data_IF_821714480780
#
_entry.id   IF_821714480780
#
_cell.length_a   1.000
_cell.length_b   1.000
_cell.length_c   1.000
_cell.angle_alpha   90.00
_cell.angle_beta   90.00
_cell.angle_gamma   90.00
#
_symmetry.space_group_name_H-M   'P 1'
#
loop_
_entity.id
_entity.type
_entity.pdbx_description
1 polymer ?
#
# COMPACT_ATOMS: atom_id res chain seq x y z
N UNK A 1 83.85 8.00 -36.45
CA UNK A 1 82.58 8.25 -35.71
C UNK A 1 81.65 7.10 -35.69
N UNK A 2 81.57 6.50 -34.56
CA UNK A 2 80.67 5.05 -33.75
C UNK A 2 80.49 5.65 -32.63
N UNK A 3 78.92 5.61 -32.89
CA UNK A 3 77.30 5.96 -31.96
C UNK A 3 77.47 4.97 -31.55
N UNK A 4 76.79 4.02 -30.48
CA UNK A 4 76.67 2.94 -30.03
C UNK A 4 74.80 2.70 -29.85
N UNK A 5 74.02 1.41 -30.36
CA UNK A 5 72.60 1.53 -30.16
C UNK A 5 72.86 1.34 -28.50
N UNK A 6 72.37 1.98 -27.35
CA UNK A 6 72.10 1.75 -26.43
C UNK A 6 70.41 1.88 -25.71
N UNK A 7 69.81 1.55 -25.05
CA UNK A 7 68.57 2.50 -23.98
C UNK A 7 67.69 2.52 -24.70
N UNK A 8 66.60 1.92 -25.39
CA UNK A 8 65.18 1.67 -25.63
C UNK A 8 64.29 0.41 -25.07
N UNK A 9 65.51 -0.13 -24.40
CA UNK A 9 64.27 -1.63 -23.99
C UNK A 9 64.40 -1.31 -22.24
N UNK A 10 64.45 -0.42 -21.95
CA UNK A 10 64.46 -0.76 -19.99
C UNK A 10 63.44 0.63 -19.99
N UNK A 11 62.83 1.94 -20.88
CA UNK A 11 61.71 2.43 -20.40
C UNK A 11 60.39 2.00 -20.16
N UNK A 12 60.44 0.67 -21.18
CA UNK A 12 58.86 0.28 -20.95
C UNK A 12 58.81 -0.74 -19.97
N UNK A 13 59.66 -1.15 -19.38
CA UNK A 13 59.97 -2.26 -17.89
C UNK A 13 58.86 -1.91 -17.01
N UNK A 14 59.45 -0.14 -16.35
CA UNK A 14 59.17 0.35 -15.72
C UNK A 14 57.31 1.09 -15.94
N UNK A 15 56.77 1.32 -17.10
CA UNK A 15 55.19 1.26 -17.38
C UNK A 15 54.49 -0.02 -17.23
N UNK A 16 54.85 -1.15 -17.40
CA UNK A 16 54.25 -2.47 -17.43
C UNK A 16 53.84 -2.18 -15.96
N UNK A 17 55.37 -2.27 -15.18
CA UNK A 17 54.95 -3.12 -13.14
C UNK A 17 53.43 -2.06 -12.67
N UNK A 18 53.37 -0.73 -13.44
CA UNK A 18 52.74 0.14 -12.62
C UNK A 18 51.15 0.04 -13.21
N UNK A 19 50.94 -0.68 -14.93
CA UNK A 19 49.87 -1.46 -14.93
C UNK A 19 49.03 -2.34 -14.87
N UNK A 20 49.76 -3.82 -14.28
CA UNK A 20 49.49 -4.79 -13.65
C UNK A 20 48.25 -4.87 -12.68
N UNK A 21 48.98 -3.68 -11.38
CA UNK A 21 48.33 -3.82 -9.95
C UNK A 21 47.27 -2.18 -10.41
N UNK A 22 47.33 -1.55 -11.04
CA UNK A 22 46.11 -0.63 -11.59
C UNK A 22 44.84 -1.47 -12.06
N UNK A 23 45.15 -2.61 -13.03
CA UNK A 23 44.05 -3.27 -13.64
C UNK A 23 43.57 -4.02 -12.60
N UNK A 24 44.56 -4.66 -11.94
CA UNK A 24 43.48 -6.01 -10.64
C UNK A 24 43.24 -5.05 -9.56
N UNK A 25 43.60 -3.31 -8.91
CA UNK A 25 42.61 -2.53 -8.21
C UNK A 25 41.10 -2.15 -8.95
N UNK A 26 41.23 -1.99 -10.46
CA UNK A 26 39.65 -1.30 -11.33
C UNK A 26 39.19 -2.43 -11.19
N UNK A 27 39.24 -4.18 -11.48
CA UNK A 27 38.89 -5.26 -11.72
C UNK A 27 37.90 -5.52 -10.00
N UNK A 28 39.06 -5.57 -9.19
CA UNK A 28 38.80 -5.47 -8.11
C UNK A 28 37.57 -4.38 -7.35
N UNK A 29 37.49 -2.74 -7.94
CA UNK A 29 36.57 -1.89 -7.45
C UNK A 29 35.07 -2.00 -8.53
N UNK A 30 34.98 -2.87 -9.56
CA UNK A 30 34.26 -3.19 -10.79
C UNK A 30 33.17 -4.45 -9.57
N UNK A 31 34.09 -5.82 -9.12
CA UNK A 31 33.39 -6.51 -9.04
C UNK A 31 32.30 -6.41 -7.63
N UNK A 32 33.27 -5.37 -6.18
CA UNK A 32 32.96 -4.27 -5.32
C UNK A 32 31.12 -3.83 -5.77
N UNK A 33 31.82 -2.96 -6.81
CA UNK A 33 30.83 -2.59 -6.60
C UNK A 33 29.53 -3.25 -7.65
N UNK A 34 29.48 -4.23 -8.63
CA UNK A 34 28.31 -5.18 -8.48
C UNK A 34 27.57 -5.68 -7.61
N UNK A 35 28.77 -6.29 -6.77
CA UNK A 35 27.87 -6.65 -5.28
C UNK A 35 27.10 -6.15 -4.63
N UNK A 36 28.38 -4.51 -4.29
CA UNK A 36 27.18 -3.42 -4.01
C UNK A 36 25.93 -3.38 -4.35
N UNK A 37 25.80 -3.10 -5.38
CA UNK A 37 24.59 -2.73 -6.16
C UNK A 37 23.73 -3.96 -6.00
N UNK A 38 23.65 -4.79 -6.10
CA UNK A 38 23.04 -6.64 -5.71
C UNK A 38 22.79 -6.44 -4.04
N UNK A 39 23.49 -6.02 -3.14
CA UNK A 39 23.28 -5.81 -2.18
C UNK A 39 22.17 -4.69 -1.86
N UNK A 40 21.81 -3.83 -2.62
CA UNK A 40 20.94 -2.75 -2.09
C UNK A 40 19.64 -3.05 -2.93
N UNK A 41 19.59 -3.48 -3.96
CA UNK A 41 18.62 -4.65 -4.85
C UNK A 41 17.84 -5.36 -3.88
N UNK A 42 19.04 -6.06 -3.00
CA UNK A 42 18.17 -7.54 -1.83
C UNK A 42 17.53 -6.61 -0.75
N UNK A 43 18.17 -5.23 -0.27
CA UNK A 43 17.81 -4.60 0.89
C UNK A 43 16.39 -3.69 0.55
N UNK A 44 16.16 -3.46 -0.64
CA UNK A 44 15.23 -3.03 -1.69
C UNK A 44 14.03 -3.55 -1.48
N UNK A 45 14.29 -4.88 -1.95
CA UNK A 45 13.52 -6.34 -2.12
C UNK A 45 12.64 -6.39 -0.86
N UNK A 46 13.55 -6.66 0.28
CA UNK A 46 13.27 -6.91 1.61
C UNK A 46 12.69 -5.59 2.41
N UNK A 47 12.83 -4.94 1.97
CA UNK A 47 11.98 -3.68 2.90
C UNK A 47 10.74 -3.48 1.92
N UNK A 48 10.64 -3.63 0.96
CA UNK A 48 9.19 -3.17 -0.24
C UNK A 48 8.02 -4.44 0.19
N UNK A 49 8.79 -5.87 0.57
CA UNK A 49 7.97 -6.66 1.27
C UNK A 49 7.71 -7.32 2.77
N UNK A 50 8.57 -6.49 3.55
CA UNK A 50 8.16 -6.15 5.25
C UNK A 50 7.12 -5.10 5.03
N UNK A 51 7.43 -4.18 4.38
CA UNK A 51 6.11 -3.18 4.08
C UNK A 51 4.54 -3.54 3.79
N UNK A 52 4.85 -5.04 2.98
CA UNK A 52 3.49 -4.95 2.21
C UNK A 52 2.82 -6.27 3.09
N UNK A 53 3.34 -7.00 4.09
CA UNK A 53 2.92 -7.64 4.95
C UNK A 53 1.91 -7.07 5.89
N UNK A 54 2.34 -6.12 6.50
CA UNK A 54 1.53 -5.31 7.73
C UNK A 54 0.24 -4.92 7.36
N UNK A 55 0.09 -4.63 6.18
CA UNK A 55 -0.46 -3.75 5.00
C UNK A 55 -1.27 -4.68 5.14
N UNK A 56 -1.42 -5.93 4.83
CA UNK A 56 -2.33 -6.98 4.02
C UNK A 56 -3.15 -7.41 4.98
N UNK A 57 -2.30 -7.59 6.34
CA UNK A 57 -2.65 -8.62 7.55
C UNK A 57 -3.92 -7.36 8.37
N UNK A 58 -3.68 -5.80 8.35
CA UNK A 58 -4.42 -4.89 8.47
C UNK A 58 -5.71 -4.92 8.25
N UNK A 59 -5.40 -5.08 6.76
CA UNK A 59 -6.77 -5.10 5.69
C UNK A 59 -7.39 -6.19 5.79
N UNK A 60 -6.92 -7.12 5.99
CA UNK A 60 -7.66 -8.40 6.02
C UNK A 60 -8.50 -9.29 7.51
N UNK A 61 -8.06 -8.04 8.55
CA UNK A 61 -8.80 -8.56 9.35
C UNK A 61 -9.98 -7.61 10.19
N UNK A 62 -10.87 -7.70 9.75
CA UNK A 62 -12.70 -7.59 10.21
C UNK A 62 -12.39 -7.35 11.61
N UNK A 63 -12.19 -6.29 12.19
CA UNK A 63 -12.80 -6.02 13.15
C UNK A 63 -11.94 -5.59 14.63
N UNK A 64 -10.73 -5.03 14.44
CA UNK A 64 -9.87 -4.79 15.64
C UNK A 64 -9.60 -3.24 15.69
N UNK A 65 -9.47 -2.38 14.48
CA UNK A 65 -9.25 -1.11 14.32
C UNK A 65 -10.47 -0.29 14.67
N UNK A 66 -10.78 0.53 16.12
CA UNK A 66 -11.80 1.28 16.18
C UNK A 66 -12.68 1.57 16.37
N UNK A 67 -13.16 0.97 17.54
CA UNK A 67 -14.22 1.96 18.11
C UNK A 67 -13.74 2.65 19.06
N UNK A 68 -14.44 4.01 18.90
CA UNK A 68 -13.84 4.78 19.87
C UNK A 68 -15.25 4.64 20.54
N UNK A 69 -14.33 4.31 22.00
CA UNK A 69 -15.16 3.84 23.66
C UNK A 69 -16.34 5.37 23.60
N UNK A 70 -17.70 4.70 23.38
CA UNK A 70 -18.90 5.24 23.81
C UNK A 70 -19.35 4.14 24.54
N UNK A 71 -20.10 4.23 25.87
CA UNK A 71 -20.10 3.44 27.05
C UNK A 71 -21.06 2.71 26.05
N UNK A 72 -21.89 1.11 26.87
CA UNK A 72 -22.39 0.08 26.45
C UNK A 72 -24.11 0.69 26.73
N UNK A 73 -25.07 0.74 25.66
CA UNK A 73 -26.18 1.01 26.05
C UNK A 73 -26.09 -0.21 25.88
N UNK A 74 -27.22 -1.05 26.47
CA UNK A 74 -27.97 -2.58 26.69
C UNK A 74 -28.69 -2.97 25.51
N UNK A 75 -28.25 -3.51 24.25
CA UNK A 75 -29.37 -3.77 22.93
C UNK A 75 -28.79 -5.04 22.87
N UNK A 76 -29.98 -6.48 23.13
CA UNK A 76 -29.98 -7.57 22.72
C UNK A 76 -29.09 -8.30 21.83
N UNK A 77 -28.38 -9.40 22.07
CA UNK A 77 -27.08 -10.07 21.19
C UNK A 77 -28.69 -10.78 19.96
N UNK A 78 -27.88 -9.87 18.88
CA UNK A 78 -28.03 -11.37 17.60
C UNK A 78 -26.82 -11.21 16.63
N UNK A 79 -26.40 -12.09 16.69
CA UNK A 79 -25.63 -12.74 15.32
C UNK A 79 -24.07 -11.75 15.12
N UNK A 80 -23.14 -12.59 16.15
CA UNK A 80 -21.87 -12.34 15.55
C UNK A 80 -21.37 -14.12 14.83
N UNK A 81 -21.90 -14.12 13.86
CA UNK A 81 -21.57 -16.04 13.24
C UNK A 81 -21.80 -15.74 11.82
N UNK A 82 -21.91 -14.51 10.79
CA UNK A 82 -22.58 -14.46 9.59
C UNK A 82 -20.64 -14.21 8.83
N UNK A 83 -19.35 -13.92 9.58
CA UNK A 83 -18.57 -13.35 8.58
C UNK A 83 -17.24 -14.53 9.09
N UNK A 84 -17.47 -15.61 8.24
CA UNK A 84 -16.26 -16.74 8.51
C UNK A 84 -16.14 -16.88 6.90
N UNK A 85 -17.09 -16.58 5.99
CA UNK A 85 -16.39 -17.19 4.54
C UNK A 85 -14.94 -15.76 4.35
N UNK A 86 -15.30 -14.98 4.98
CA UNK A 86 -13.89 -13.89 4.09
C UNK A 86 -12.79 -14.04 5.07
N UNK A 87 -12.88 -14.61 6.20
CA UNK A 87 -11.89 -14.87 6.76
C UNK A 87 -10.60 -16.19 6.50
N UNK A 88 -11.52 -17.11 5.63
CA UNK A 88 -10.89 -17.94 4.94
C UNK A 88 -9.93 -17.36 3.79
N UNK A 89 -10.65 -16.22 2.70
CA UNK A 89 -10.11 -15.57 1.64
C UNK A 89 -8.74 -15.22 2.14
N UNK A 90 -8.75 -13.95 3.44
CA UNK A 90 -8.45 -13.89 3.99
C UNK A 90 -6.73 -14.54 4.31
N UNK A 91 -7.34 -15.41 5.35
CA UNK A 91 -5.36 -16.26 5.08
C UNK A 91 -4.74 -16.99 4.28
N UNK A 92 -5.42 -17.19 3.47
CA UNK A 92 -5.38 -17.56 1.95
C UNK A 92 -4.42 -16.77 1.39
N UNK A 93 -4.89 -15.06 1.29
CA UNK A 93 -3.86 -14.31 0.76
C UNK A 93 -2.67 -13.39 1.61
N UNK A 94 -2.68 -13.79 2.49
CA UNK A 94 -1.18 -13.67 3.55
C UNK A 94 -0.37 -14.72 3.13
N UNK A 95 -0.78 -16.33 3.04
CA UNK A 95 -0.31 -17.06 2.61
C UNK A 95 0.26 -17.25 0.97
N UNK A 96 -0.36 -16.70 0.20
CA UNK A 96 0.09 -16.08 -1.21
C UNK A 96 1.35 -15.74 -1.55
N UNK A 97 1.89 -15.18 -0.50
CA UNK A 97 2.61 -13.73 -0.18
C UNK A 97 4.23 -14.27 0.58
N UNK A 98 3.65 -14.78 1.08
CA UNK A 98 4.31 -15.95 2.28
C UNK A 98 5.28 -16.77 1.24
N UNK A 99 4.18 -17.72 0.62
CA UNK A 99 4.88 -18.50 -0.62
C UNK A 99 5.54 -17.75 -1.74
N UNK A 100 4.70 -16.82 -2.02
CA UNK A 100 6.14 -16.07 -3.46
C UNK A 100 7.35 -15.41 -2.82
N UNK A 101 7.30 -15.66 -1.58
CA UNK A 101 8.53 -14.98 -0.91
C UNK A 101 9.60 -16.16 -0.30
N UNK A 102 9.18 -17.16 -0.20
CA UNK A 102 9.68 -18.69 0.18
C UNK A 102 10.93 -18.65 -1.52
N UNK A 103 10.18 -18.54 -2.61
CA UNK A 103 10.44 -18.57 -3.82
C UNK A 103 11.94 -18.23 -4.65
N UNK A 104 11.61 -16.79 -3.40
CA UNK A 104 12.81 -15.84 -3.75
C UNK A 104 13.80 -16.22 -3.24
N UNK A 105 13.83 -16.30 -1.78
CA UNK A 105 15.15 -17.11 -0.98
C UNK A 105 15.49 -18.34 -1.87
N UNK A 106 14.86 -19.14 -1.90
CA UNK A 106 15.59 -20.73 -2.87
C UNK A 106 16.30 -19.78 -3.43
N UNK A 107 16.47 -18.57 -4.35
CA UNK A 107 17.48 -18.50 -5.22
C UNK A 107 18.88 -17.77 -5.03
N UNK A 108 19.91 -18.14 -5.39
CA UNK A 108 21.30 -17.55 -5.07
C UNK A 108 21.20 -16.46 -4.61
N UNK A 109 21.15 -15.50 -4.23
CA UNK A 109 21.14 -14.27 -3.77
C UNK A 109 22.59 -13.40 -4.11
N UNK A 110 23.76 -14.37 -3.85
CA UNK A 110 25.10 -13.70 -3.74
C UNK A 110 25.75 -14.16 -5.18
N UNK A 111 24.84 -14.91 -5.84
CA UNK A 111 25.26 -15.02 -7.21
C UNK A 111 25.12 -13.91 -8.38
N UNK A 112 26.49 -13.46 -8.42
CA UNK A 112 26.94 -11.90 -9.60
C UNK A 112 27.32 -12.44 -10.89
N UNK A 113 27.13 -13.74 -11.01
CA UNK A 113 26.96 -14.32 -12.42
C UNK A 113 26.16 -13.97 -13.30
N UNK A 114 26.07 -14.03 -14.50
CA UNK A 114 25.08 -13.84 -15.50
C UNK A 114 24.24 -14.28 -14.99
N UNK A 115 24.16 -15.81 -14.86
CA UNK A 115 23.38 -16.55 -14.62
C UNK A 115 22.69 -16.28 -13.48
N UNK A 116 23.42 -16.48 -12.31
CA UNK A 116 22.99 -15.79 -11.15
C UNK A 116 21.71 -14.49 -11.51
N UNK A 117 22.32 -13.47 -12.46
CA UNK A 117 21.51 -11.68 -12.20
C UNK A 117 20.43 -12.44 -12.83
N UNK A 118 20.36 -13.04 -13.85
CA UNK A 118 19.43 -13.72 -14.42
C UNK A 118 18.57 -14.31 -14.30
N UNK A 119 18.56 -15.28 -13.30
CA UNK A 119 17.90 -16.10 -12.14
C UNK A 119 17.11 -15.39 -11.11
N UNK A 120 18.10 -14.48 -10.79
CA UNK A 120 17.08 -13.00 -9.07
C UNK A 120 16.34 -12.79 -10.17
N UNK A 121 16.78 -12.02 -11.03
CA UNK A 121 15.39 -11.28 -12.25
C UNK A 121 14.22 -11.70 -12.39
N UNK A 122 14.79 -13.12 -12.66
CA UNK A 122 13.34 -13.81 -13.44
C UNK A 122 12.67 -14.36 -11.60
N UNK A 123 13.21 -14.36 -10.44
CA UNK A 123 12.69 -14.96 -8.85
C UNK A 123 12.07 -13.49 -8.75
N UNK A 124 12.59 -12.24 -9.02
CA UNK A 124 12.03 -11.05 -8.60
C UNK A 124 10.51 -10.78 -9.27
N UNK A 125 10.70 -11.06 -10.73
CA UNK A 125 9.94 -11.26 -11.99
C UNK A 125 8.39 -11.89 -11.43
N UNK A 126 8.20 -12.96 -11.19
CA UNK A 126 7.58 -13.98 -10.60
C UNK A 126 7.11 -13.56 -9.07
N UNK A 127 7.72 -13.16 -8.37
CA UNK A 127 7.57 -12.36 -7.01
C UNK A 127 6.34 -11.70 -7.85
N UNK A 128 6.66 -10.48 -8.64
CA UNK A 128 5.73 -9.06 -8.88
C UNK A 128 4.84 -9.88 -9.20
N UNK A 129 4.88 -10.38 -10.27
CA UNK A 129 3.53 -10.80 -10.62
C UNK A 129 2.70 -11.89 -9.57
N UNK A 130 3.27 -12.53 -8.66
CA UNK A 130 2.27 -12.59 -7.71
C UNK A 130 1.66 -11.87 -6.65
N UNK A 131 2.36 -11.11 -6.50
CA UNK A 131 1.77 -9.53 -6.02
C UNK A 131 0.69 -9.03 -6.39
N UNK A 132 0.94 -8.85 -7.67
CA UNK A 132 0.22 -8.45 -9.06
C UNK A 132 -1.52 -9.03 -8.75
N UNK A 133 -1.21 -9.97 -8.94
CA UNK A 133 -2.59 -11.44 -8.68
C UNK A 133 -3.24 -10.70 -7.17
N UNK A 134 -2.52 -10.94 -6.25
CA UNK A 134 -3.10 -10.36 -4.88
C UNK A 134 -3.25 -8.96 -4.93
N UNK A 135 -2.86 -8.01 -5.36
CA UNK A 135 -3.07 -6.92 -5.63
C UNK A 135 -4.93 -6.47 -6.47
N UNK A 136 -4.92 -7.72 -7.77
CA UNK A 136 -6.02 -7.65 -8.32
C UNK A 136 -6.89 -8.25 -7.72
N UNK A 137 -6.69 -9.02 -6.88
CA UNK A 137 -7.55 -9.74 -5.46
C UNK A 137 -8.46 -8.61 -4.31
N UNK A 138 -7.35 -7.97 -3.96
CA UNK A 138 -8.05 -6.97 -3.26
C UNK A 138 -8.25 -5.95 -3.35
N UNK A 139 -8.37 -5.22 -4.96
CA UNK A 139 -9.13 -4.43 -5.33
C UNK A 139 -10.61 -5.23 -5.86
N UNK A 140 -10.50 -6.10 -6.44
CA UNK A 140 -12.25 -6.34 -6.67
C UNK A 140 -12.69 -6.67 -5.45
N UNK A 141 -11.76 -7.16 -3.82
CA UNK A 141 -12.77 -7.17 -2.72
C UNK A 141 -13.09 -5.68 -2.46
N UNK A 142 -11.67 -4.81 -2.20
CA UNK A 142 -12.19 -3.68 -2.24
C UNK A 142 -13.77 -2.74 -2.90
N UNK A 143 -13.48 -3.09 -4.74
CA UNK A 143 -14.55 -2.63 -5.41
C UNK A 143 -16.15 -3.46 -4.71
N UNK A 144 -16.41 -4.78 -4.26
CA UNK A 144 -17.32 -5.44 -3.95
C UNK A 144 -17.79 -4.60 -2.62
N UNK A 145 -17.13 -4.93 -1.57
CA UNK A 145 -17.01 -3.76 0.01
C UNK A 145 -17.99 -2.41 -0.41
N UNK A 146 -17.47 -1.42 -1.02
CA UNK A 146 -17.64 -0.49 -1.49
C UNK A 146 -19.28 -0.67 -2.16
N UNK A 147 -19.54 -1.39 -3.23
CA UNK A 147 -20.71 -1.93 -3.71
C UNK A 147 -21.72 -2.56 -2.67
N UNK A 148 -21.32 -2.92 -1.65
CA UNK A 148 -22.05 -3.08 -0.46
C UNK A 148 -22.53 -2.36 0.40
N UNK A 149 -21.78 -1.01 0.78
CA UNK A 149 -21.71 0.03 1.42
C UNK A 149 -22.95 0.75 1.04
N UNK A 150 -23.87 1.02 1.93
CA UNK A 150 -25.46 1.77 1.51
C UNK A 150 -24.91 3.38 1.70
N UNK A 151 -24.11 3.54 3.35
CA UNK A 151 -24.02 4.80 3.68
C UNK A 151 -22.89 5.20 3.32
N UNK A 152 -22.80 6.68 3.42
CA UNK A 152 -21.57 7.23 3.39
C UNK A 152 -20.32 7.09 4.29
N UNK A 153 -20.61 7.15 5.29
CA UNK A 153 -19.77 6.78 6.72
C UNK A 153 -19.26 5.43 6.82
N UNK A 154 -19.67 4.11 6.52
CA UNK A 154 -19.52 3.37 5.69
C UNK A 154 -18.49 2.56 5.02
N UNK A 155 -18.83 3.43 4.04
CA UNK A 155 -17.81 3.48 2.94
C UNK A 155 -16.74 4.25 3.07
N UNK A 156 -17.02 5.69 3.79
CA UNK A 156 -15.89 6.46 4.26
C UNK A 156 -14.59 5.57 4.85
N UNK A 157 -15.21 4.64 6.26
CA UNK A 157 -14.19 3.54 7.15
C UNK A 157 -13.75 2.35 6.51
N UNK A 158 -14.31 1.86 5.38
CA UNK A 158 -14.04 1.00 4.33
C UNK A 158 -12.72 1.40 3.97
N UNK A 159 -12.79 2.79 3.32
CA UNK A 159 -11.85 3.01 2.58
C UNK A 159 -10.51 3.69 3.17
N UNK A 160 -10.86 4.46 4.44
CA UNK A 160 -9.84 4.53 5.54
C UNK A 160 -9.04 3.15 5.99
N UNK A 161 -9.75 2.09 6.24
CA UNK A 161 -9.04 0.80 6.31
C UNK A 161 -7.92 0.59 5.54
N UNK A 162 -8.51 0.90 3.92
CA UNK A 162 -6.93 0.25 3.19
C UNK A 162 -6.30 1.77 2.91
N UNK A 163 -6.33 2.62 3.54
CA UNK A 163 -5.04 3.97 3.43
C UNK A 163 -3.62 3.27 3.45
N UNK A 164 -3.48 1.85 4.00
CA UNK A 164 -2.05 1.82 4.22
C UNK A 164 -1.80 0.98 2.83
N UNK A 165 -2.31 0.93 1.62
CA UNK A 165 -2.38 0.42 0.66
C UNK A 165 -2.30 1.17 -0.81
N UNK A 166 -2.39 2.18 -0.19
CA UNK A 166 -2.19 3.75 -0.93
C UNK A 166 -1.31 4.21 -1.97
N UNK A 167 -0.12 3.60 -1.53
CA UNK A 167 1.11 3.44 -1.76
C UNK A 167 1.36 2.85 -3.18
N UNK A 168 0.35 1.84 -3.47
CA UNK A 168 0.58 1.43 -4.40
C UNK A 168 -0.57 1.53 -5.70
N UNK A 169 0.09 1.60 -7.13
CA UNK A 169 -0.41 2.77 -8.37
C UNK A 169 -1.63 1.77 -8.32
N UNK A 170 -2.17 0.27 -8.69
CA UNK A 170 -3.16 -0.55 -9.01
C UNK A 170 -4.31 -0.16 -8.11
N UNK A 171 -4.01 -0.48 -6.78
CA UNK A 171 -4.94 -0.15 -5.23
C UNK A 171 -5.68 1.29 -5.60
N UNK A 172 -4.46 2.36 -6.06
CA UNK A 172 -4.69 3.89 -5.69
C UNK A 172 -5.69 3.78 -7.29
N UNK A 173 -5.81 3.53 -8.18
CA UNK A 173 -6.65 3.29 -9.50
C UNK A 173 -8.10 2.96 -9.24
N UNK A 174 -8.42 2.10 -8.41
CA UNK A 174 -9.48 1.75 -8.03
C UNK A 174 -10.24 2.43 -7.13
N UNK A 175 -9.41 3.20 -6.04
CA UNK A 175 -10.11 3.90 -5.01
C UNK A 175 -10.73 5.38 -5.81
N UNK A 176 -9.70 5.51 -6.91
CA UNK A 176 -10.09 7.09 -7.67
C UNK A 176 -11.14 6.81 -8.41
N UNK A 177 -11.70 5.92 -8.83
CA UNK A 177 -12.65 5.24 -9.32
C UNK A 177 -13.74 5.54 -8.54
N UNK A 178 -13.71 5.10 -7.10
CA UNK A 178 -14.84 5.45 -6.02
C UNK A 178 -14.64 6.32 -5.05
N UNK A 179 -14.54 7.55 -5.29
CA UNK A 179 -13.99 8.65 -4.63
C UNK A 179 -15.01 9.73 -4.86
N UNK A 180 -15.54 9.77 -6.38
CA UNK A 180 -16.32 10.86 -6.83
C UNK A 180 -18.01 9.79 -6.72
N UNK A 181 -18.38 8.76 -6.54
CA UNK A 181 -19.41 7.67 -5.42
C UNK A 181 -19.78 8.52 -4.08
N UNK A 182 -18.55 8.26 -3.38
CA UNK A 182 -18.48 8.53 -2.10
C UNK A 182 -18.57 10.15 -1.70
N UNK A 183 -17.76 11.31 -2.72
CA UNK A 183 -18.63 13.01 -2.76
C UNK A 183 -19.96 13.02 -2.53
N UNK A 184 -20.75 11.85 -3.74
CA UNK A 184 -21.69 11.91 -4.20
C UNK A 184 -22.79 11.31 -3.41
N UNK A 185 -22.58 10.70 -2.61
CA UNK A 185 -23.18 9.89 -0.97
C UNK A 185 -23.15 11.07 0.14
N UNK A 186 -22.11 11.58 0.30
CA UNK A 186 -22.00 12.21 1.36
C UNK A 186 -22.45 13.88 1.26
N UNK A 187 -22.47 14.10 0.17
CA UNK A 187 -23.46 15.32 -0.48
C UNK A 187 -25.02 15.20 0.14
N UNK A 188 -25.87 14.05 -0.63
CA UNK A 188 -26.67 13.80 -0.38
C UNK A 188 -26.79 13.55 1.19
N UNK A 189 -26.30 12.70 1.93
CA UNK A 189 -26.23 13.09 3.35
C UNK A 189 -26.35 14.02 4.24
N UNK A 190 -25.44 14.84 3.94
CA UNK A 190 -25.64 16.34 4.17
C UNK A 190 -26.39 17.11 3.71
N UNK A 191 -27.39 16.93 2.28
CA UNK A 191 -28.75 17.84 2.09
C UNK A 191 -29.38 17.21 2.39
N UNK A 192 -29.59 15.91 3.04
CA UNK A 192 -30.83 15.26 4.18
C UNK A 192 -30.94 16.10 5.00
N UNK A 193 -29.78 16.32 5.98
CA UNK A 193 -29.55 17.07 7.50
C UNK A 193 -29.61 18.29 7.02
N UNK A 194 -28.84 18.92 6.34
CA UNK A 194 -29.79 20.63 5.83
C UNK A 194 -31.27 20.78 6.37
N UNK A 195 -32.14 19.56 4.92
CA UNK A 195 -33.39 19.84 4.93
C UNK A 195 -34.05 19.46 6.26
N UNK A 196 -33.48 18.40 6.93
CA UNK A 196 -33.85 18.60 8.15
C UNK A 196 -34.05 19.44 9.64
N UNK A 197 -32.72 20.13 9.56
CA UNK A 197 -32.15 21.58 10.20
C UNK A 197 -32.95 22.54 9.73
N UNK A 198 -33.54 23.04 8.40
CA UNK A 198 -33.88 24.11 7.82
C UNK A 198 -35.54 23.40 8.43
N UNK A 199 -36.14 22.29 8.08
CA UNK A 199 -37.63 21.94 8.84
C UNK A 199 -37.83 22.55 10.19
N UNK A 200 -36.82 21.56 11.00
CA UNK A 200 -36.66 22.32 12.47
C UNK A 200 -36.91 23.86 12.97
N UNK A 201 -35.80 24.87 12.15
CA UNK A 201 -36.24 26.02 12.25
C UNK A 201 -37.32 26.74 11.65
N UNK A 202 -37.88 26.19 10.98
CA UNK A 202 -39.41 26.70 10.25
C UNK A 202 -40.14 26.21 11.59
N UNK A 203 -40.19 24.68 12.18
CA UNK A 203 -41.13 24.91 13.25
C UNK A 203 -41.03 25.32 14.58
N UNK A 204 -39.57 26.12 14.88
CA UNK A 204 -39.22 26.85 15.56
C UNK A 204 -40.07 28.23 15.74
N UNK A 205 -39.85 29.04 14.34
CA UNK A 205 -40.57 30.16 13.80
C UNK A 205 -41.59 30.29 14.14
N UNK A 206 -42.60 28.83 13.85
CA UNK A 206 -44.18 29.12 13.91
C UNK A 206 -44.55 29.09 14.79
N UNK A 207 -43.54 28.49 16.42
CA UNK A 207 -44.22 28.26 17.23
C UNK A 207 -43.74 29.40 18.45
N UNK A 208 -43.22 30.39 18.22
CA UNK A 208 -42.74 31.40 17.83
C UNK A 208 -43.71 32.65 18.06
N UNK A 209 -44.50 32.63 16.31
CA UNK A 209 -45.65 33.39 16.15
C UNK A 209 -46.63 32.86 16.60
N UNK A 210 -46.85 31.66 17.16
CA UNK A 210 -48.25 31.33 17.91
C UNK A 210 -48.16 31.06 19.33
N UNK A 211 -46.92 31.43 19.85
CA UNK A 211 -47.10 32.50 20.83
C UNK A 211 -46.81 33.82 21.03
N UNK A 212 -46.89 34.89 20.04
CA UNK A 212 -47.31 35.80 20.16
C UNK A 212 -48.25 36.58 20.02
N UNK A 213 -49.38 35.45 19.29
CA UNK A 213 -50.63 35.51 18.85
C UNK A 213 -51.45 35.16 20.31
N UNK A 214 -50.98 34.44 21.13
CA UNK A 214 -51.53 34.19 22.34
C UNK A 214 -51.56 35.03 23.06
N UNK A 215 -50.63 35.60 23.05
CA UNK A 215 -50.35 36.98 24.19
C UNK A 215 -51.23 38.87 23.61
N UNK A 216 -50.95 38.35 22.42
CA UNK A 216 -52.07 39.71 22.25
C UNK A 216 -53.47 39.42 22.37
N UNK A 217 -53.92 38.52 22.47
CA UNK A 217 -55.67 38.09 22.34
C UNK A 217 -55.74 37.88 24.30
N UNK A 218 -54.80 37.64 25.08
CA UNK A 218 -55.14 37.62 26.30
C UNK A 218 -54.64 39.18 27.22
N UNK A 219 -54.32 40.07 26.25
CA UNK A 219 -53.67 41.69 26.77
C UNK A 219 -55.27 42.83 26.37
N UNK A 220 -56.17 42.03 25.64
CA UNK A 220 -57.47 43.22 25.17
C UNK A 220 -58.44 42.56 26.07
#
# INVERSE_FOLDING_TARGET
>A
MNSAPGNKKVEGIADLSKKEPYEHMLRATLERGRLTARMEQMRAFRVRHEQLRPVITRVLRPGVTSRPAIPPAPSKGADLASLDSTASADVKLSEEIDLAYEDVKEVDCLDITREGTEAWKAAVRRYDERIDRVETRITAWVRKQLGEANDALEMGRSIYRFKALFVRPRIRGAIRECLPKLMNKTNDALNVVKKDLKVSELWLTAEEEEALGKNGEQAS
#
